data_IF_680414615166
#
_entry.id   IF_680414615166
#
_cell.length_a   1.000
_cell.length_b   1.000
_cell.length_c   1.000
_cell.angle_alpha   90.00
_cell.angle_beta   90.00
_cell.angle_gamma   90.00
#
_symmetry.space_group_name_H-M   'P 1'
#
loop_
_entity.id
_entity.type
_entity.pdbx_description
1 polymer ?
#
# COMPACT_ATOMS: atom_id res chain seq x y z
N UNK A 1 15.80 -28.34 -6.59
CA UNK A 1 14.43 -28.65 -6.27
C UNK A 1 13.76 -27.03 -5.91
N UNK A 2 14.96 -25.93 -4.90
CA UNK A 2 14.26 -25.10 -4.78
C UNK A 2 14.62 -23.93 -5.88
N UNK A 3 15.16 -23.96 -7.07
CA UNK A 3 15.58 -22.92 -7.70
C UNK A 3 14.33 -22.98 -9.07
N UNK A 4 13.54 -24.14 -9.41
CA UNK A 4 12.57 -23.94 -9.55
C UNK A 4 11.36 -23.69 -9.40
N UNK A 5 11.38 -23.49 -7.86
CA UNK A 5 10.03 -23.02 -7.21
C UNK A 5 10.40 -21.85 -6.65
N UNK A 6 11.82 -20.47 -7.18
CA UNK A 6 11.83 -19.66 -7.21
C UNK A 6 11.41 -19.05 -8.23
N UNK A 7 12.14 -19.42 -9.45
CA UNK A 7 11.51 -19.41 -10.77
C UNK A 7 9.85 -18.94 -11.04
N UNK A 8 9.48 -20.54 -10.38
CA UNK A 8 7.22 -20.51 -10.09
C UNK A 8 7.06 -18.89 -9.70
N UNK A 9 7.82 -18.75 -8.49
CA UNK A 9 7.56 -17.33 -7.71
C UNK A 9 6.96 -16.12 -8.00
N UNK A 10 8.65 -16.22 -8.90
CA UNK A 10 9.19 -14.78 -9.42
C UNK A 10 7.96 -14.60 -10.62
N UNK A 11 8.47 -15.71 -11.55
CA UNK A 11 7.35 -15.85 -12.71
C UNK A 11 5.76 -15.37 -12.77
N UNK A 12 5.48 -15.45 -11.70
CA UNK A 12 4.01 -15.52 -11.27
C UNK A 12 3.56 -14.13 -11.85
N UNK A 13 2.28 -14.06 -12.52
CA UNK A 13 2.02 -12.96 -13.09
C UNK A 13 1.16 -11.75 -11.42
N UNK A 14 0.89 -12.54 -10.45
CA UNK A 14 0.81 -11.50 -9.28
C UNK A 14 1.98 -11.11 -8.63
N UNK A 15 3.16 -11.41 -8.75
CA UNK A 15 4.31 -10.95 -8.37
C UNK A 15 4.46 -9.93 -9.59
N UNK A 16 4.68 -9.92 -10.96
CA UNK A 16 4.88 -8.88 -11.32
C UNK A 16 3.82 -7.48 -11.43
N UNK A 17 2.60 -7.76 -11.36
CA UNK A 17 1.28 -6.98 -11.18
C UNK A 17 2.19 -6.20 -10.03
N UNK A 18 2.52 -6.15 -9.00
CA UNK A 18 2.52 -5.39 -7.61
C UNK A 18 3.39 -3.98 -7.89
N UNK A 19 4.35 -4.62 -9.20
CA UNK A 19 5.30 -3.27 -9.55
C UNK A 19 6.00 -2.53 -8.36
N UNK A 20 6.32 -1.27 -9.05
CA UNK A 20 6.83 -0.17 -8.22
C UNK A 20 6.06 0.43 -6.50
N UNK A 21 4.75 -0.16 -6.90
CA UNK A 21 3.08 0.35 -6.21
C UNK A 21 3.21 -0.44 -4.85
N UNK A 22 3.93 -1.59 -4.97
CA UNK A 22 4.34 -2.00 -3.25
C UNK A 22 5.32 -1.39 -2.91
N UNK A 23 6.12 -0.77 -3.18
CA UNK A 23 7.18 -0.50 -2.22
C UNK A 23 6.53 1.21 -1.99
N UNK A 24 5.35 1.97 -2.70
CA UNK A 24 5.27 2.97 -2.37
C UNK A 24 4.11 2.94 -1.30
N UNK A 25 3.48 2.13 -1.40
CA UNK A 25 2.37 1.27 -0.29
C UNK A 25 3.19 0.71 0.64
N UNK A 26 4.38 0.19 1.21
CA UNK A 26 5.02 -0.17 2.16
C UNK A 26 5.59 1.03 2.45
N UNK A 27 5.94 1.95 2.00
CA UNK A 27 6.58 3.42 2.50
C UNK A 27 5.65 4.20 3.40
N UNK A 28 4.08 3.98 2.50
CA UNK A 28 2.82 4.82 3.15
C UNK A 28 2.84 4.20 4.71
N UNK A 29 3.27 2.88 4.76
CA UNK A 29 2.85 2.66 6.67
C UNK A 29 4.07 2.56 7.47
N UNK A 30 4.57 3.89 7.31
CA UNK A 30 5.56 4.21 7.93
C UNK A 30 5.22 4.89 9.79
N UNK A 31 6.35 4.90 10.30
CA UNK A 31 6.19 4.55 12.32
C UNK A 31 5.66 5.76 12.61
N UNK A 32 5.26 6.73 11.69
CA UNK A 32 5.16 7.77 12.38
C UNK A 32 3.24 7.66 11.61
N UNK A 33 2.65 7.28 10.85
CA UNK A 33 1.23 6.89 9.98
C UNK A 33 0.94 5.96 11.46
N UNK A 34 1.78 4.23 12.11
CA UNK A 34 1.35 3.60 13.16
C UNK A 34 1.34 4.49 14.45
N UNK A 35 1.83 5.77 14.80
CA UNK A 35 2.02 6.05 15.67
C UNK A 35 0.48 6.65 15.77
N UNK A 36 0.23 7.64 14.72
CA UNK A 36 -1.02 8.08 14.52
C UNK A 36 -2.08 7.69 14.57
N UNK A 37 -2.56 6.65 14.21
CA UNK A 37 -3.30 5.43 13.95
C UNK A 37 -3.46 4.66 14.99
N UNK A 38 -2.36 4.49 15.81
CA UNK A 38 -2.78 4.14 17.02
C UNK A 38 -2.85 4.72 18.40
N UNK A 39 -3.16 6.18 18.50
CA UNK A 39 -3.14 6.97 18.96
C UNK A 39 -4.69 7.37 18.87
N UNK A 40 -4.95 7.26 17.47
CA UNK A 40 -6.82 7.63 17.04
C UNK A 40 -7.72 6.38 17.48
N UNK A 41 -7.08 5.36 17.02
CA UNK A 41 -7.63 4.09 17.35
C UNK A 41 -8.33 3.88 19.28
N UNK A 42 -6.73 4.32 20.07
CA UNK A 42 -6.88 4.17 21.23
C UNK A 42 -8.26 5.50 22.01
N UNK A 43 -7.84 6.61 21.13
CA UNK A 43 -9.11 7.73 21.87
C UNK A 43 -10.63 7.41 20.89
N UNK A 44 -10.83 6.92 19.90
CA UNK A 44 -12.02 7.16 19.43
C UNK A 44 -12.31 5.78 19.38
N UNK A 45 -11.76 4.46 19.20
CA UNK A 45 -12.21 3.14 18.98
C UNK A 45 -12.28 3.13 17.14
N UNK A 46 -13.78 2.52 16.91
CA UNK A 46 -14.16 2.32 15.61
C UNK A 46 -14.83 3.71 15.04
N UNK A 47 -14.62 4.99 15.58
CA UNK A 47 -15.90 5.83 14.88
C UNK A 47 -15.47 6.58 13.62
N UNK A 48 -14.08 6.19 14.02
CA UNK A 48 -13.43 6.98 12.76
C UNK A 48 -13.13 6.27 11.14
N UNK A 49 -13.88 5.28 11.24
CA UNK A 49 -13.54 4.11 10.01
C UNK A 49 -14.08 4.64 8.95
N UNK A 50 -15.47 5.67 8.88
CA UNK A 50 -15.97 6.22 7.82
C UNK A 50 -15.12 6.48 6.73
N UNK A 51 -14.35 7.63 7.49
CA UNK A 51 -12.94 8.22 6.99
C UNK A 51 -12.02 7.61 5.60
N UNK A 52 -12.06 5.53 6.27
CA UNK A 52 -11.32 5.42 5.08
C UNK A 52 -12.00 5.45 3.95
N UNK A 53 -13.45 5.31 3.40
CA UNK A 53 -14.39 5.57 2.47
C UNK A 53 -14.05 6.57 1.43
N UNK A 54 -13.54 7.64 2.26
CA UNK A 54 -13.23 8.98 1.66
C UNK A 54 -11.80 8.72 1.18
N UNK A 55 -10.56 8.34 2.40
CA UNK A 55 -9.21 8.67 2.08
C UNK A 55 -8.70 7.40 1.18
N UNK A 56 -9.02 6.38 1.17
CA UNK A 56 -8.71 5.42 0.39
C UNK A 56 -8.81 5.96 -1.19
N UNK A 57 -10.10 5.59 -1.92
CA UNK A 57 -9.63 6.36 -2.83
C UNK A 57 -9.05 7.54 -3.28
N UNK A 58 -9.03 8.68 -2.79
CA UNK A 58 -8.11 9.47 -2.30
C UNK A 58 -6.59 9.68 -2.73
N UNK A 59 -5.86 8.25 -2.31
CA UNK A 59 -4.62 7.91 -1.72
C UNK A 59 -4.58 6.90 -3.03
N UNK A 60 -5.10 6.40 -3.37
CA UNK A 60 -5.13 5.50 -5.21
C UNK A 60 -5.12 6.54 -6.30
N UNK A 61 -5.99 7.91 -6.25
CA UNK A 61 -5.92 8.52 -6.75
C UNK A 61 -4.56 9.21 -7.38
N UNK A 62 -3.80 9.37 -6.12
CA UNK A 62 -2.51 10.45 -5.81
C UNK A 62 -1.57 9.43 -5.84
N UNK A 63 -1.47 8.24 -5.96
CA UNK A 63 -0.93 6.97 -6.43
C UNK A 63 -0.65 7.06 -7.99
N UNK A 64 -1.56 6.87 -8.51
CA UNK A 64 -1.70 6.77 -9.90
C UNK A 64 -1.69 8.20 -10.56
N UNK A 65 -1.90 9.12 -10.39
CA UNK A 65 -0.90 10.28 -10.91
C UNK A 65 0.30 10.21 -10.72
N UNK A 66 1.05 10.26 -9.72
CA UNK A 66 2.48 9.72 -9.42
C UNK A 66 3.36 8.97 -10.09
N UNK A 67 2.33 7.62 -10.00
CA UNK A 67 2.99 6.68 -10.88
C UNK A 67 2.92 6.80 -12.46
N UNK A 68 1.69 7.69 -13.04
CA UNK A 68 1.70 7.99 -14.37
C UNK A 68 2.78 9.27 -14.68
N UNK A 69 3.45 10.00 -13.91
CA UNK A 69 4.51 10.87 -13.88
C UNK A 69 5.67 10.41 -13.84
N UNK A 70 5.47 9.52 -13.09
CA UNK A 70 6.72 9.01 -12.89
C UNK A 70 7.50 7.93 -13.98
N UNK A 71 6.52 7.43 -14.70
CA UNK A 71 6.69 6.30 -15.80
C UNK A 71 7.31 7.28 -16.98
N UNK A 72 7.81 8.34 -17.20
CA UNK A 72 8.78 8.84 -17.72
C UNK A 72 9.73 7.96 -18.61
#
# INVERSE_FOLDING_TARGET
>A
MVGKLYTQIRDHEAVKALGPGLITGAADDDPSGIATYSQAGAQFGFNMLWTLVLTYPIMVGIQLVSARIGRV
#
